data_IF_861600155621
#
_entry.id   IF_861600155621
#
_cell.length_a   1.000
_cell.length_b   1.000
_cell.length_c   1.000
_cell.angle_alpha   90.00
_cell.angle_beta   90.00
_cell.angle_gamma   90.00
#
_symmetry.space_group_name_H-M   'P 1'
#
loop_
_entity.id
_entity.type
_entity.pdbx_description
1 polymer ?
#
# COMPACT_ATOMS: atom_id res chain seq x y z
N UNK A 1 10.89 2.95 -2.53
CA UNK A 1 11.16 3.97 -3.46
C UNK A 1 10.11 3.84 -4.66
N UNK A 2 9.56 3.65 -5.76
CA UNK A 2 9.15 3.27 -7.02
C UNK A 2 8.05 3.09 -6.82
N UNK A 3 7.28 2.78 -5.65
CA UNK A 3 5.70 2.53 -5.42
C UNK A 3 5.18 4.18 -5.14
N UNK A 4 6.01 4.86 -5.49
CA UNK A 4 5.29 6.51 -4.90
C UNK A 4 5.31 6.60 -6.65
N UNK A 5 5.23 6.08 -7.86
CA UNK A 5 4.61 6.16 -8.76
C UNK A 5 3.49 6.25 -9.21
N UNK A 6 2.79 4.93 -8.43
CA UNK A 6 1.61 4.68 -7.98
C UNK A 6 0.39 5.36 -7.04
N UNK A 7 1.28 6.65 -6.47
CA UNK A 7 0.75 7.40 -5.34
C UNK A 7 -0.42 7.53 -5.68
N UNK A 8 -1.12 8.18 -6.98
CA UNK A 8 -2.14 9.02 -7.41
C UNK A 8 -3.52 7.28 -7.74
N UNK A 9 -2.95 6.68 -8.40
CA UNK A 9 -3.79 5.69 -8.54
C UNK A 9 -4.33 4.52 -7.22
N UNK A 10 -3.41 4.28 -6.07
CA UNK A 10 -3.89 4.37 -5.34
C UNK A 10 -5.35 5.22 -4.85
N UNK A 11 -4.36 6.79 -4.04
CA UNK A 11 -5.74 6.62 -3.93
C UNK A 11 -7.24 7.27 -4.49
N UNK A 12 -6.88 7.42 -5.89
CA UNK A 12 -8.09 7.04 -6.84
C UNK A 12 -8.93 5.65 -6.70
N UNK A 13 -8.56 4.56 -5.87
CA UNK A 13 -8.97 3.23 -5.78
C UNK A 13 -9.30 3.38 -3.98
N UNK A 14 -8.97 4.13 -3.38
CA UNK A 14 -9.03 3.91 -1.66
C UNK A 14 -10.32 5.00 -1.37
N UNK A 15 -10.43 5.92 -2.72
CA UNK A 15 -12.00 6.84 -2.82
C UNK A 15 -13.18 6.17 -3.79
N UNK A 16 -12.45 5.05 -4.38
CA UNK A 16 -13.66 4.29 -5.15
C UNK A 16 -14.46 3.52 -4.29
N UNK A 17 -13.06 2.93 -3.40
CA UNK A 17 -13.55 1.58 -2.49
C UNK A 17 -14.60 2.50 -1.40
N UNK A 18 -14.22 3.33 -0.80
CA UNK A 18 -15.09 4.10 0.18
C UNK A 18 -16.48 4.30 -0.05
N UNK A 19 -17.00 4.81 -1.44
CA UNK A 19 -17.97 5.15 -2.01
C UNK A 19 -18.43 3.78 -2.19
N UNK A 20 -17.91 2.64 -2.80
CA UNK A 20 -18.77 1.92 -3.46
C UNK A 20 -19.04 0.61 -2.55
N UNK A 21 -18.59 0.85 -1.19
CA UNK A 21 -19.13 0.03 -0.01
C UNK A 21 -20.60 0.49 0.52
N UNK A 22 -20.70 1.62 -0.21
CA UNK A 22 -21.99 2.34 1.01
C UNK A 22 -23.43 2.15 -0.14
N UNK A 23 -22.86 1.14 -1.53
CA UNK A 23 -23.76 1.42 -2.64
C UNK A 23 -24.20 -0.18 -2.43
N UNK A 24 -25.18 -0.67 -1.79
CA UNK A 24 -26.20 -1.42 -1.87
C UNK A 24 -25.91 -2.66 -2.90
N UNK A 25 -26.22 -2.78 -4.25
CA UNK A 25 -26.29 -3.14 -5.34
C UNK A 25 -24.84 -3.94 -5.66
N UNK A 26 -23.76 -2.92 -5.03
CA UNK A 26 -22.37 -3.25 -5.73
C UNK A 26 -21.82 -4.42 -4.80
N UNK A 27 -21.65 -5.30 -5.33
CA UNK A 27 -21.13 -6.52 -4.10
C UNK A 27 -19.97 -5.89 -3.75
N UNK A 28 -18.92 -6.81 -2.76
CA UNK A 28 -17.69 -6.40 -2.40
C UNK A 28 -17.04 -6.80 -3.29
N UNK A 29 -15.24 -6.21 -3.77
CA UNK A 29 -14.16 -7.27 -4.37
C UNK A 29 -13.24 -7.48 -3.35
N UNK A 30 -12.37 -8.39 -4.07
CA UNK A 30 -10.99 -8.73 -3.12
C UNK A 30 -10.16 -7.40 -3.32
N UNK A 31 -9.58 -7.56 -2.02
CA UNK A 31 -8.47 -6.63 -1.71
C UNK A 31 -7.60 -6.45 -2.43
N UNK A 32 -6.84 -5.15 -2.78
CA UNK A 32 -5.42 -5.02 -3.30
C UNK A 32 -4.13 -5.34 -2.83
N UNK A 33 -3.82 -6.24 -2.81
CA UNK A 33 -2.57 -6.39 -2.17
C UNK A 33 -0.89 -6.13 -3.09
N UNK A 34 -0.37 -5.29 -2.18
CA UNK A 34 0.88 -4.83 -2.29
C UNK A 34 1.98 -5.22 -1.53
N UNK A 35 2.89 -6.45 -2.52
CA UNK A 35 4.58 -6.69 -1.62
C UNK A 35 5.41 -5.57 -1.60
N UNK A 36 5.43 -4.79 -0.42
CA UNK A 36 6.48 -3.89 -0.49
C UNK A 36 7.90 -4.80 -0.43
N UNK A 37 8.96 -5.21 -1.48
CA UNK A 37 10.22 -5.57 -1.09
C UNK A 37 11.60 -4.78 -1.78
N UNK A 38 12.52 -5.20 -1.31
CA UNK A 38 13.58 -4.57 -1.42
C UNK A 38 13.80 -2.92 -0.89
N UNK A 39 13.27 -3.11 0.42
CA UNK A 39 12.81 -1.92 1.32
C UNK A 39 14.74 -1.18 1.57
N UNK A 40 14.35 -0.15 1.84
CA UNK A 40 14.98 1.18 2.01
C UNK A 40 16.51 1.14 3.06
N UNK A 41 16.77 0.01 3.84
CA UNK A 41 17.46 -0.36 4.24
C UNK A 41 18.80 -1.51 3.30
N UNK A 42 18.19 -2.20 2.59
CA UNK A 42 18.59 -3.26 1.50
C UNK A 42 18.53 -2.90 0.05
N UNK A 43 19.34 -1.99 -0.45
CA UNK A 43 19.68 -1.69 -1.43
C UNK A 43 20.92 -1.22 -2.20
N UNK A 44 21.53 -2.30 -1.57
CA UNK A 44 23.14 -2.81 -1.80
C UNK A 44 23.85 -2.00 -3.00
N UNK A 45 23.37 -2.54 -3.76
CA UNK A 45 23.20 -1.93 -5.57
C UNK A 45 22.97 -0.60 -6.45
N UNK A 46 21.89 -0.08 -5.75
CA UNK A 46 21.25 0.93 -5.89
C UNK A 46 21.11 2.53 -5.78
N UNK A 47 21.84 2.54 -4.41
CA UNK A 47 22.27 3.67 -3.62
C UNK A 47 20.70 4.55 -3.21
N UNK A 48 20.71 5.83 -2.97
CA UNK A 48 19.78 6.42 -2.48
C UNK A 48 18.94 6.55 -3.43
N UNK A 49 18.74 6.75 -4.27
CA UNK A 49 17.68 7.07 -5.62
C UNK A 49 16.20 5.70 -5.32
N UNK A 50 16.97 4.53 -4.76
CA UNK A 50 15.73 3.67 -4.03
C UNK A 50 15.99 3.83 -2.55
N UNK A 51 15.99 4.71 -2.13
CA UNK A 51 15.91 4.90 -0.32
C UNK A 51 14.82 5.63 -0.04
N UNK A 52 13.33 5.72 -0.12
CA UNK A 52 12.17 6.48 0.41
C UNK A 52 11.12 4.88 0.54
N UNK A 53 10.94 5.31 2.16
CA UNK A 53 9.73 4.48 2.43
C UNK A 53 8.27 5.24 3.04
N UNK A 54 8.40 6.31 1.95
CA UNK A 54 7.20 7.18 2.28
C UNK A 54 5.99 6.72 2.51
N UNK A 55 5.67 5.67 1.25
CA UNK A 55 4.69 4.90 0.65
C UNK A 55 3.57 4.86 2.24
N UNK A 56 4.28 3.78 3.19
CA UNK A 56 3.54 3.89 4.45
C UNK A 56 3.04 4.90 4.81
N UNK A 57 3.31 6.06 4.81
CA UNK A 57 2.44 7.16 5.81
C UNK A 57 1.67 7.94 4.56
N UNK A 58 1.91 8.30 2.95
CA UNK A 58 0.76 8.32 2.05
C UNK A 58 -0.20 8.10 2.43
N UNK A 59 -0.01 6.28 2.52
CA UNK A 59 -1.57 5.40 2.73
C UNK A 59 -2.27 5.51 3.81
N UNK A 60 -1.54 5.09 5.13
CA UNK A 60 -2.08 5.31 6.26
C UNK A 60 -2.57 6.47 6.58
N UNK A 61 -2.53 7.82 5.82
CA UNK A 61 -3.32 9.33 6.53
C UNK A 61 -4.51 8.63 5.47
N UNK A 62 -4.67 7.55 5.45
CA UNK A 62 -6.38 7.29 4.40
C UNK A 62 -7.02 6.56 5.47
N UNK A 63 -8.39 6.78 4.97
CA UNK A 63 -9.51 5.95 6.07
C UNK A 63 -8.92 4.71 6.38
N UNK A 64 -9.33 4.33 7.65
CA UNK A 64 -8.48 3.13 8.64
C UNK A 64 -9.86 1.98 7.92
N UNK A 65 -11.29 2.57 7.30
CA UNK A 65 -12.01 1.30 7.09
C UNK A 65 -11.75 0.56 6.21
N UNK A 66 -10.87 1.53 4.79
CA UNK A 66 -10.17 0.70 3.41
C UNK A 66 -8.63 0.44 3.59
N UNK A 67 -7.90 1.18 4.50
CA UNK A 67 -6.66 0.72 4.44
C UNK A 67 -6.44 -0.50 5.56
N UNK A 68 -4.87 -1.55 5.37
CA UNK A 68 -4.38 -2.28 6.18
C UNK A 68 -2.89 -2.01 5.76
N UNK A 69 -2.27 -1.56 6.41
CA UNK A 69 -0.73 -1.92 6.37
C UNK A 69 -0.19 -3.08 7.67
N UNK A 70 0.73 -3.84 6.95
CA UNK A 70 1.31 -4.91 7.85
C UNK A 70 3.40 -5.00 7.71
N UNK A 71 3.68 -4.69 8.55
CA UNK A 71 5.51 -5.13 8.94
C UNK A 71 5.94 -6.57 9.28
N UNK A 72 5.60 -7.24 8.61
CA UNK A 72 6.43 -8.61 9.03
C UNK A 72 7.67 -8.86 9.04
N UNK A 73 8.13 -9.05 10.54
CA UNK A 73 9.68 -9.85 10.64
C UNK A 73 9.96 -10.39 10.15
N UNK A 74 9.40 -11.48 9.81
CA UNK A 74 9.86 -12.69 9.03
C UNK A 74 9.21 -13.18 8.28
N UNK A 75 9.63 -14.46 7.65
CA UNK A 75 8.70 -15.47 6.41
C UNK A 75 7.43 -15.85 7.13
N UNK A 76 7.17 -16.33 8.66
CA UNK A 76 6.08 -16.71 9.26
C UNK A 76 5.06 -16.20 9.77
N UNK A 77 5.46 -14.72 9.87
CA UNK A 77 4.32 -13.59 9.95
C UNK A 77 3.91 -13.35 9.16
N UNK A 78 4.64 -13.49 7.67
CA UNK A 78 4.21 -12.77 6.62
C UNK A 78 3.05 -13.60 5.75
N UNK A 79 3.18 -15.16 6.04
CA UNK A 79 2.28 -16.29 5.88
C UNK A 79 1.16 -16.00 6.58
#
# INVERSE_FOLDING_TARGET
AFVHIVDSMVNQHIKWLRVSRRLPWRRPIASLNYLLTSHVWRQDHNGFSHQDPGFVDHVLNKSPEVVRVYLPPDANTLL
#
